data_IF_881104158129
#
_entry.id   IF_881104158129
#
_cell.length_a   1.000
_cell.length_b   1.000
_cell.length_c   1.000
_cell.angle_alpha   90.00
_cell.angle_beta   90.00
_cell.angle_gamma   90.00
#
_symmetry.space_group_name_H-M   'P 1'
#
loop_
_entity.id
_entity.type
_entity.pdbx_description
1 polymer ?
#
# COMPACT_ATOMS: atom_id res chain seq x y z
N UNK A 1 9.09 -25.47 -39.19
CA UNK A 1 10.26 -25.74 -38.11
C UNK A 1 9.47 -25.70 -37.06
N UNK A 2 9.74 -26.68 -36.02
CA UNK A 2 9.33 -26.86 -35.06
C UNK A 2 9.55 -25.87 -33.52
N UNK A 3 8.42 -25.44 -33.00
CA UNK A 3 8.93 -25.26 -31.58
C UNK A 3 9.23 -26.38 -30.59
N UNK A 4 10.14 -25.72 -30.15
CA UNK A 4 10.61 -26.97 -28.74
C UNK A 4 9.79 -26.52 -27.70
N UNK A 5 9.31 -26.96 -26.59
CA UNK A 5 9.06 -26.39 -25.19
C UNK A 5 9.79 -26.59 -24.50
N UNK A 6 10.54 -25.74 -23.52
CA UNK A 6 11.32 -25.59 -22.06
C UNK A 6 10.71 -25.80 -20.98
N UNK A 7 10.33 -26.92 -20.37
CA UNK A 7 9.86 -26.84 -19.28
C UNK A 7 10.13 -28.35 -18.57
N UNK A 8 11.13 -28.46 -18.08
CA UNK A 8 11.67 -29.86 -17.22
C UNK A 8 10.63 -30.18 -15.87
N UNK A 9 10.27 -31.21 -15.65
CA UNK A 9 9.43 -31.17 -14.42
C UNK A 9 10.40 -31.00 -12.97
N UNK A 10 10.32 -29.92 -11.92
CA UNK A 10 10.99 -30.59 -10.53
C UNK A 10 10.70 -31.22 -9.94
N UNK A 11 11.31 -32.52 -9.62
CA UNK A 11 11.39 -33.68 -8.78
C UNK A 11 10.53 -33.46 -7.26
N UNK A 12 10.13 -34.25 -6.85
CA UNK A 12 9.28 -34.67 -5.39
C UNK A 12 10.43 -34.38 -4.37
N UNK A 13 10.42 -33.63 -3.72
CA UNK A 13 11.19 -34.52 -2.06
C UNK A 13 10.69 -35.03 -1.35
N UNK A 14 10.85 -36.64 -0.92
CA UNK A 14 10.39 -37.35 -0.12
C UNK A 14 10.17 -36.64 1.29
N UNK A 15 9.36 -37.42 2.37
CA UNK A 15 9.48 -37.01 3.32
C UNK A 15 10.37 -37.91 4.52
N UNK A 16 11.12 -37.29 4.72
CA UNK A 16 11.95 -38.01 6.52
C UNK A 16 10.84 -38.43 7.63
N UNK A 17 10.21 -39.37 7.60
CA UNK A 17 9.67 -40.16 8.61
C UNK A 17 10.71 -40.15 9.83
N UNK A 18 9.97 -39.99 11.14
CA UNK A 18 11.19 -40.12 12.36
C UNK A 18 10.20 -39.67 13.55
N UNK A 19 10.32 -40.66 14.46
CA UNK A 19 9.60 -39.96 15.79
C UNK A 19 10.20 -39.56 16.84
N UNK A 20 10.21 -38.58 17.48
CA UNK A 20 10.22 -39.15 19.38
C UNK A 20 10.16 -37.68 19.68
N UNK A 21 8.59 -37.48 20.83
CA UNK A 21 8.04 -36.76 21.27
C UNK A 21 8.96 -36.89 23.28
N UNK A 22 9.08 -36.46 23.88
CA UNK A 22 10.11 -36.24 25.28
C UNK A 22 10.12 -37.10 26.40
N UNK A 23 11.34 -36.79 27.03
CA UNK A 23 11.07 -36.65 28.38
C UNK A 23 11.98 -35.87 29.13
N UNK A 24 11.34 -35.15 30.10
CA UNK A 24 11.83 -34.59 31.64
C UNK A 24 13.42 -33.66 31.76
N UNK A 25 13.48 -32.60 31.44
CA UNK A 25 13.99 -31.68 32.32
C UNK A 25 13.83 -31.33 33.13
N UNK A 26 14.22 -31.42 34.56
CA UNK A 26 14.50 -31.28 36.14
C UNK A 26 14.67 -29.76 35.81
N UNK A 27 14.20 -28.62 36.78
CA UNK A 27 14.99 -27.47 36.69
C UNK A 27 16.13 -27.73 37.77
N UNK A 28 17.28 -27.13 37.63
CA UNK A 28 18.40 -27.11 38.58
C UNK A 28 18.65 -25.53 39.02
N UNK A 29 18.44 -24.99 40.08
CA UNK A 29 18.54 -24.27 40.82
C UNK A 29 19.75 -23.65 40.27
N UNK A 30 20.03 -22.57 39.24
CA UNK A 30 21.41 -21.31 39.50
C UNK A 30 20.96 -20.61 40.02
N UNK A 31 21.17 -20.02 41.20
CA UNK A 31 21.81 -18.78 41.73
C UNK A 31 23.07 -18.08 40.60
N UNK A 32 22.57 -17.06 39.92
CA UNK A 32 23.55 -16.07 39.64
C UNK A 32 23.41 -14.63 39.90
N UNK A 33 23.95 -14.02 40.60
CA UNK A 33 23.24 -13.10 41.10
C UNK A 33 23.82 -12.02 40.24
N UNK A 34 23.60 -11.50 39.19
CA UNK A 34 23.93 -9.86 38.45
C UNK A 34 23.38 -9.28 38.62
N UNK A 35 24.84 -7.93 39.01
CA UNK A 35 24.17 -6.29 39.10
C UNK A 35 23.50 -5.60 38.45
N UNK A 36 22.62 -4.85 39.10
CA UNK A 36 21.46 -3.84 38.67
C UNK A 36 22.18 -2.74 38.04
N UNK A 37 23.21 -2.92 37.48
CA UNK A 37 23.86 -1.64 36.64
C UNK A 37 24.20 -1.47 35.60
N UNK A 38 23.17 -2.26 33.93
CA UNK A 38 23.17 -2.19 32.95
C UNK A 38 21.53 -1.90 32.36
N UNK A 39 21.56 -0.84 31.41
CA UNK A 39 20.54 -0.11 30.25
C UNK A 39 19.51 0.61 31.21
N UNK A 40 19.33 1.52 31.37
CA UNK A 40 18.58 2.91 31.47
C UNK A 40 18.57 3.04 29.83
N UNK A 41 17.72 2.67 28.75
CA UNK A 41 17.65 3.00 27.61
C UNK A 41 16.19 2.28 26.86
N UNK A 42 15.36 1.95 27.87
CA UNK A 42 13.70 1.77 27.47
C UNK A 42 12.89 2.64 27.23
N UNK A 43 13.80 3.96 27.03
CA UNK A 43 13.33 5.15 26.49
C UNK A 43 12.25 5.21 25.11
N UNK A 44 10.77 4.62 25.33
CA UNK A 44 10.08 5.37 23.79
C UNK A 44 10.71 4.65 22.56
N UNK A 45 10.69 3.31 22.26
CA UNK A 45 10.55 2.04 20.84
C UNK A 45 8.92 2.05 21.19
N UNK A 46 8.07 3.38 21.26
CA UNK A 46 6.92 2.93 20.27
C UNK A 46 7.35 3.00 19.06
N UNK A 47 6.64 2.15 18.32
CA UNK A 47 6.37 2.23 16.80
C UNK A 47 5.24 3.93 16.75
N UNK A 48 6.49 4.89 16.49
CA UNK A 48 6.41 6.19 16.21
C UNK A 48 5.64 5.96 14.77
N UNK A 49 4.31 5.71 14.12
CA UNK A 49 3.96 6.02 13.46
C UNK A 49 4.45 7.10 12.68
N UNK A 50 5.24 7.26 12.08
CA UNK A 50 6.00 7.99 11.40
C UNK A 50 4.89 8.74 10.50
N UNK A 51 4.07 9.92 11.12
CA UNK A 51 2.73 10.49 10.47
C UNK A 51 3.05 11.13 9.24
N UNK A 52 2.72 10.54 7.98
CA UNK A 52 2.50 11.39 6.88
C UNK A 52 3.12 12.79 6.97
N UNK A 53 4.49 13.39 6.48
CA UNK A 53 4.49 14.77 6.32
C UNK A 53 3.61 15.06 5.26
N UNK A 54 3.14 16.49 5.76
CA UNK A 54 1.74 17.04 4.73
C UNK A 54 2.14 17.04 3.40
N UNK A 55 3.48 17.06 2.84
CA UNK A 55 4.55 16.77 1.75
C UNK A 55 4.33 15.52 1.07
N UNK A 56 4.48 14.49 1.79
CA UNK A 56 4.60 13.36 1.41
C UNK A 56 2.71 13.31 1.03
N UNK A 57 2.14 13.35 1.83
CA UNK A 57 0.75 13.15 1.45
C UNK A 57 0.31 14.42 0.11
N UNK A 58 1.25 15.19 0.07
CA UNK A 58 0.48 16.04 -1.20
C UNK A 58 1.05 15.64 -2.75
N UNK A 59 2.44 14.72 -2.40
CA UNK A 59 3.19 13.69 -3.30
C UNK A 59 2.19 13.13 -4.16
N UNK A 60 1.52 12.30 -2.95
CA UNK A 60 0.77 11.15 -2.90
C UNK A 60 -0.94 11.57 -3.76
N UNK A 61 -1.49 12.57 -3.49
CA UNK A 61 -2.33 13.26 -3.93
C UNK A 61 -2.41 13.95 -5.30
N UNK A 62 -1.41 13.99 -5.87
CA UNK A 62 -0.62 14.82 -7.03
C UNK A 62 -0.63 13.50 -8.03
N UNK A 63 0.21 12.07 -7.47
CA UNK A 63 -0.45 11.29 -8.04
C UNK A 63 -1.69 10.68 -7.93
N UNK A 64 -2.41 11.44 -7.55
CA UNK A 64 -3.89 10.92 -7.89
C UNK A 64 -4.01 9.44 -7.36
N UNK A 65 -3.63 8.90 -6.02
CA UNK A 65 -3.23 7.87 -5.51
C UNK A 65 -5.06 7.42 -4.88
N UNK A 66 -5.82 8.48 -4.28
CA UNK A 66 -7.21 8.23 -3.52
C UNK A 66 -7.86 7.72 -5.17
N UNK A 67 -7.85 8.39 -6.01
CA UNK A 67 -8.55 8.73 -7.24
C UNK A 67 -7.75 6.41 -7.77
N UNK A 68 -6.95 6.28 -7.69
CA UNK A 68 -6.69 4.91 -8.53
C UNK A 68 -6.97 3.74 -7.29
N UNK A 69 -7.22 4.23 -5.91
CA UNK A 69 -7.77 3.00 -5.30
C UNK A 69 -9.21 2.74 -5.45
N UNK A 70 -9.79 4.08 -6.08
CA UNK A 70 -11.20 4.04 -5.82
C UNK A 70 -12.05 3.17 -7.10
N UNK A 71 -10.69 3.62 -8.23
CA UNK A 71 -10.96 2.55 -9.77
C UNK A 71 -10.75 1.45 -9.68
N UNK A 72 -9.41 1.04 -8.96
CA UNK A 72 -9.12 -0.42 -8.19
C UNK A 72 -10.34 -1.18 -7.94
N UNK A 73 -10.78 -1.08 -6.48
CA UNK A 73 -11.83 -1.34 -5.82
C UNK A 73 -13.13 -1.21 -6.59
N UNK A 74 -13.35 -0.35 -7.68
CA UNK A 74 -14.57 -0.60 -8.81
C UNK A 74 -14.06 -1.44 -10.14
N UNK A 75 -13.33 -1.76 -10.20
CA UNK A 75 -12.69 -2.85 -10.90
C UNK A 75 -12.93 -4.02 -10.29
N UNK A 76 -12.11 -4.56 -9.47
CA UNK A 76 -12.65 -5.25 -8.44
C UNK A 76 -14.07 -6.04 -8.23
N UNK A 77 -14.65 -4.70 -7.98
CA UNK A 77 -16.11 -5.25 -7.67
C UNK A 77 -16.78 -5.68 -9.05
N UNK A 78 -16.36 -4.73 -10.01
CA UNK A 78 -16.90 -5.24 -11.33
C UNK A 78 -16.58 -6.94 -11.72
N UNK A 79 -15.10 -6.98 -11.38
CA UNK A 79 -14.52 -8.93 -11.57
C UNK A 79 -15.39 -9.28 -10.93
N UNK A 80 -15.56 -9.05 -9.25
CA UNK A 80 -16.25 -10.21 -8.67
C UNK A 80 -18.26 -10.10 -8.87
N UNK A 81 -18.62 -9.66 -9.82
CA UNK A 81 -19.98 -9.27 -9.65
C UNK A 81 -20.51 -10.34 -10.68
N UNK A 82 -20.31 -11.08 -11.11
CA UNK A 82 -20.74 -12.71 -11.84
C UNK A 82 -20.25 -13.74 -11.05
N UNK A 83 -19.08 -13.86 -10.26
CA UNK A 83 -18.84 -14.77 -9.48
C UNK A 83 -19.46 -14.91 -7.99
N UNK A 84 -19.68 -13.77 -7.48
CA UNK A 84 -20.24 -13.37 -6.54
C UNK A 84 -20.71 -11.49 -6.06
N UNK A 85 -21.94 -11.68 -6.38
CA UNK A 85 -22.50 -10.29 -6.50
C UNK A 85 -23.04 -9.69 -5.07
N UNK A 86 -22.82 -10.35 -4.35
CA UNK A 86 -23.15 -10.21 -3.14
C UNK A 86 -21.42 -9.30 -2.44
N UNK A 87 -20.72 -10.15 -2.70
CA UNK A 87 -19.61 -9.53 -2.80
C UNK A 87 -18.99 -7.94 -3.02
N UNK A 88 -19.39 -8.09 -4.70
CA UNK A 88 -19.45 -7.43 -5.56
C UNK A 88 -20.38 -5.64 -5.28
N UNK A 89 -21.18 -6.03 -4.32
CA UNK A 89 -22.70 -5.07 -4.06
C UNK A 89 -21.84 -4.54 -2.62
N UNK A 90 -21.42 -5.06 -1.73
CA UNK A 90 -20.54 -4.81 -0.53
C UNK A 90 -19.14 -4.07 -1.40
N UNK A 91 -18.61 -4.39 -2.25
CA UNK A 91 -17.53 -3.98 -2.60
C UNK A 91 -17.93 -2.80 -2.90
N UNK A 92 -19.01 -2.02 -3.29
CA UNK A 92 -19.29 -0.89 -4.41
C UNK A 92 -19.59 -0.27 -3.00
N UNK A 93 -20.66 -0.90 -2.13
CA UNK A 93 -21.27 0.40 -1.33
C UNK A 93 -20.46 0.71 0.04
N UNK A 94 -18.71 -0.31 0.32
CA UNK A 94 -17.93 0.15 1.10
C UNK A 94 -17.12 1.65 0.76
N UNK A 95 -17.78 1.54 -0.63
CA UNK A 95 -16.69 2.83 -0.83
C UNK A 95 -17.26 4.22 -0.65
N UNK A 96 -18.71 3.97 -0.33
CA UNK A 96 -18.90 5.41 0.84
C UNK A 96 -18.71 5.98 2.12
N UNK A 97 -17.36 4.94 2.33
CA UNK A 97 -16.57 5.09 3.60
C UNK A 97 -15.02 5.82 3.25
N UNK A 98 -14.88 5.50 2.00
CA UNK A 98 -13.61 6.40 1.55
C UNK A 98 -13.33 6.99 2.21
N UNK A 99 -12.55 7.92 2.56
CA UNK A 99 -11.96 9.22 2.99
C UNK A 99 -10.53 8.89 1.88
N UNK A 100 -10.43 10.04 1.71
CA UNK A 100 -9.42 10.31 0.21
C UNK A 100 -8.38 10.69 0.78
N UNK A 101 -8.55 11.69 1.96
CA UNK A 101 -7.16 12.51 2.65
C UNK A 101 -6.52 11.55 4.10
N UNK A 102 -7.38 10.69 4.02
CA UNK A 102 -6.83 9.73 4.66
C UNK A 102 -5.81 8.29 4.33
N UNK A 103 -6.48 8.31 3.05
CA UNK A 103 -5.77 7.11 2.23
C UNK A 103 -4.62 8.05 1.56
N UNK A 104 -4.49 9.44 1.42
CA UNK A 104 -3.19 10.04 1.15
C UNK A 104 -1.95 10.09 2.11
N UNK A 105 -2.64 10.40 3.35
CA UNK A 105 -2.04 10.38 4.46
C UNK A 105 -1.26 8.77 4.41
N UNK A 106 -2.20 7.78 4.57
CA UNK A 106 -1.56 6.20 4.42
C UNK A 106 -0.24 5.97 3.06
N UNK A 107 -0.45 6.69 2.00
CA UNK A 107 0.85 6.63 0.67
C UNK A 107 1.50 7.68 1.66
N UNK A 108 1.46 8.38 2.00
CA UNK A 108 2.34 9.58 2.41
C UNK A 108 3.30 8.87 3.41
N UNK A 109 3.12 7.76 4.36
CA UNK A 109 3.76 7.49 5.09
C UNK A 109 4.41 6.34 4.62
N UNK A 110 4.10 5.56 3.94
CA UNK A 110 5.36 4.92 2.65
C UNK A 110 6.07 5.85 2.26
N UNK A 111 5.76 6.41 1.41
CA UNK A 111 6.70 7.37 0.68
C UNK A 111 7.41 8.37 1.82
N UNK A 112 7.61 8.60 2.86
CA UNK A 112 8.47 9.00 4.06
C UNK A 112 9.31 8.24 4.52
N UNK A 113 9.23 6.66 4.47
CA UNK A 113 10.08 5.34 4.49
C UNK A 113 10.98 5.53 3.47
N UNK A 114 10.72 5.60 2.14
CA UNK A 114 11.38 5.39 1.27
C UNK A 114 12.10 6.50 0.52
N UNK A 115 11.68 7.80 0.60
CA UNK A 115 12.42 9.21 -0.17
C UNK A 115 12.94 9.80 1.12
N UNK A 116 14.32 10.39 0.47
CA UNK A 116 15.08 11.25 1.16
C UNK A 116 14.36 12.52 1.43
N UNK A 117 15.03 13.32 2.32
CA UNK A 117 14.76 14.77 2.00
C UNK A 117 14.85 15.37 1.10
N UNK A 118 15.29 15.22 0.37
CA UNK A 118 16.06 15.84 -1.18
C UNK A 118 14.95 15.60 -1.68
N UNK A 119 14.94 14.42 -1.91
CA UNK A 119 13.59 13.91 -3.34
C UNK A 119 12.89 14.17 -3.08
N UNK A 120 11.75 14.35 -1.47
CA UNK A 120 10.90 15.04 -1.09
C UNK A 120 10.90 16.23 -1.45
N UNK A 121 11.47 17.12 -1.93
CA UNK A 121 11.96 18.67 -1.66
C UNK A 121 11.81 19.06 -3.52
N UNK A 122 12.45 17.77 -3.98
CA UNK A 122 12.55 17.96 -5.39
C UNK A 122 11.19 17.73 -6.47
N UNK A 123 10.31 16.73 -5.42
CA UNK A 123 9.06 16.40 -6.02
C UNK A 123 7.46 17.16 -5.72
N UNK A 124 8.41 17.91 -4.65
CA UNK A 124 7.34 19.21 -4.51
C UNK A 124 7.26 20.31 -4.79
N UNK A 125 8.75 20.70 -4.91
CA UNK A 125 9.00 21.55 -5.94
C UNK A 125 8.44 21.64 -7.30
N UNK A 126 8.71 20.25 -7.67
CA UNK A 126 7.91 20.23 -9.24
C UNK A 126 6.25 20.63 -9.36
N UNK A 127 5.63 19.92 -8.27
CA UNK A 127 4.32 19.40 -7.77
C UNK A 127 4.11 20.63 -7.88
N UNK A 128 4.43 21.74 -7.06
CA UNK A 128 4.16 23.05 -6.68
C UNK A 128 4.27 24.15 -7.99
N UNK A 129 5.09 23.96 -8.65
CA UNK A 129 5.35 24.75 -10.14
C UNK A 129 4.46 24.89 -11.21
N UNK A 130 4.67 25.76 -11.56
CA UNK A 130 3.56 26.24 -12.71
C UNK A 130 3.36 24.90 -13.55
N UNK A 131 4.53 24.10 -13.86
CA UNK A 131 4.30 23.34 -14.85
C UNK A 131 3.52 22.33 -14.41
N UNK A 132 4.20 21.78 -13.18
CA UNK A 132 3.65 20.76 -12.52
C UNK A 132 1.82 20.99 -12.20
N UNK A 133 1.67 21.99 -11.47
CA UNK A 133 -0.21 22.67 -11.75
C UNK A 133 -0.65 22.50 -13.01
N UNK A 134 0.06 22.93 -14.11
CA UNK A 134 -0.74 22.51 -15.80
C UNK A 134 -0.18 21.34 -15.98
N UNK A 135 0.25 20.61 -15.59
CA UNK A 135 0.38 19.49 -16.29
C UNK A 135 -0.71 18.48 -15.21
N UNK A 136 -0.88 18.57 -14.18
CA UNK A 136 -1.73 17.60 -12.72
C UNK A 136 -3.13 17.30 -13.23
N UNK A 137 -3.67 18.01 -14.00
CA UNK A 137 -4.94 17.53 -14.58
C UNK A 137 -4.73 16.64 -15.99
N UNK A 138 -3.85 16.69 -16.38
CA UNK A 138 -3.25 15.97 -18.20
C UNK A 138 -2.78 14.33 -17.46
N UNK A 139 -1.86 14.66 -15.97
CA UNK A 139 -1.55 12.73 -15.65
C UNK A 139 -2.99 12.54 -15.02
N UNK A 140 -3.42 13.16 -14.31
CA UNK A 140 -4.91 12.06 -14.23
C UNK A 140 -5.89 11.45 -15.37
N UNK A 141 -5.43 12.08 -16.42
CA UNK A 141 -6.59 11.33 -17.78
C UNK A 141 -5.94 10.07 -17.93
N UNK A 142 -4.78 9.61 -17.60
CA UNK A 142 -4.31 8.58 -18.22
C UNK A 142 -4.15 7.12 -17.02
N UNK A 143 -5.21 6.26 -17.90
CA UNK A 143 -5.02 4.64 -17.38
C UNK A 143 -4.46 3.81 -18.27
N UNK A 144 -4.30 4.16 -19.79
CA UNK A 144 -3.95 3.74 -20.79
C UNK A 144 -3.06 4.41 -21.65
N UNK A 145 -1.94 3.41 -22.00
CA UNK A 145 -0.90 4.02 -23.19
C UNK A 145 -1.43 5.06 -24.19
N UNK A 146 -2.48 4.69 -24.81
CA UNK A 146 -3.22 5.58 -25.45
C UNK A 146 -3.47 6.82 -25.25
N UNK A 147 -4.14 7.14 -23.81
CA UNK A 147 -4.68 8.26 -23.12
C UNK A 147 -3.41 8.94 -22.39
N UNK A 148 -2.15 8.57 -22.01
CA UNK A 148 -0.88 8.79 -21.81
C UNK A 148 0.04 9.52 -22.88
N UNK A 149 -0.14 9.01 -23.90
CA UNK A 149 0.39 9.55 -24.86
C UNK A 149 -0.76 10.63 -25.61
N UNK A 150 -2.04 10.84 -25.53
CA UNK A 150 -2.65 12.09 -25.46
C UNK A 150 -2.48 13.09 -25.02
N UNK A 151 -2.59 12.85 -24.08
CA UNK A 151 -1.97 13.82 -22.43
C UNK A 151 -1.08 14.43 -22.96
N UNK A 152 -0.06 13.91 -23.31
CA UNK A 152 1.44 14.25 -23.47
C UNK A 152 1.34 15.27 -24.50
N UNK A 153 0.76 15.49 -25.91
CA UNK A 153 0.16 16.14 -26.58
C UNK A 153 -0.56 17.51 -25.95
N UNK A 154 -0.90 17.26 -24.65
CA UNK A 154 -1.53 18.86 -24.22
C UNK A 154 -0.59 19.19 -23.69
N UNK A 155 0.30 18.77 -23.33
CA UNK A 155 1.60 19.62 -22.54
C UNK A 155 2.27 20.95 -23.31
N UNK A 156 2.23 22.20 -22.73
CA UNK A 156 2.25 23.20 -23.27
C UNK A 156 3.88 23.02 -23.41
N UNK A 157 4.40 23.59 -25.01
CA UNK A 157 5.94 23.42 -25.00
C UNK A 157 6.88 23.97 -24.20
N UNK A 158 6.24 24.80 -23.65
CA UNK A 158 7.50 25.82 -22.62
C UNK A 158 7.04 25.12 -21.66
N UNK A 159 6.29 23.98 -21.04
CA UNK A 159 6.98 23.13 -19.83
C UNK A 159 7.42 21.47 -20.19
N UNK A 160 7.45 21.26 -21.44
CA UNK A 160 7.96 20.21 -21.92
C UNK A 160 9.36 19.79 -21.15
N UNK A 161 10.60 20.70 -20.92
CA UNK A 161 11.62 19.79 -20.89
C UNK A 161 11.45 20.17 -18.76
N UNK A 162 10.83 20.73 -18.39
CA UNK A 162 10.54 20.59 -17.02
C UNK A 162 10.01 19.05 -16.79
N UNK A 163 8.78 19.11 -17.32
CA UNK A 163 8.28 17.53 -17.42
C UNK A 163 8.59 16.48 -17.13
N UNK A 164 9.67 16.63 -18.72
CA UNK A 164 10.48 15.77 -18.98
C UNK A 164 11.51 15.45 -18.22
N UNK A 165 12.26 16.44 -17.29
CA UNK A 165 12.95 16.18 -16.25
C UNK A 165 12.24 15.28 -14.66
N UNK A 166 10.76 16.03 -14.47
CA UNK A 166 10.40 15.26 -13.96
C UNK A 166 10.33 13.61 -13.69
N UNK A 167 9.14 13.48 -15.13
CA UNK A 167 9.19 11.76 -15.35
C UNK A 167 10.34 11.06 -15.68
N UNK A 168 11.34 11.56 -16.20
CA UNK A 168 12.79 10.47 -15.98
C UNK A 168 13.48 11.53 -14.26
N UNK A 169 13.24 11.78 -13.83
CA UNK A 169 13.52 11.64 -12.31
C UNK A 169 14.18 10.45 -11.71
N UNK A 170 15.03 10.20 -10.97
CA UNK A 170 15.03 8.92 -9.64
C UNK A 170 14.19 9.05 -8.97
N UNK A 171 13.92 10.48 -8.05
CA UNK A 171 12.63 10.78 -7.18
C UNK A 171 11.26 10.25 -7.54
N UNK A 172 11.21 10.41 -8.49
CA UNK A 172 9.85 10.03 -9.13
C UNK A 172 9.82 8.24 -9.60
N UNK A 173 10.91 7.76 -9.92
CA UNK A 173 11.05 6.38 -10.05
C UNK A 173 10.56 6.16 -8.41
N UNK A 174 11.73 6.46 -7.47
CA UNK A 174 11.59 5.82 -6.05
C UNK A 174 10.13 6.08 -5.67
N UNK A 175 9.41 7.25 -5.74
CA UNK A 175 8.02 7.60 -5.59
C UNK A 175 7.36 6.37 -5.46
N UNK A 176 6.95 6.13 -6.78
CA UNK A 176 6.36 4.87 -8.15
C UNK A 176 6.37 3.53 -6.79
N UNK A 177 8.09 3.05 -7.05
CA UNK A 177 8.26 2.18 -6.34
C UNK A 177 7.69 1.70 -5.19
N UNK A 178 7.77 3.28 -4.43
CA UNK A 178 6.97 3.13 -2.74
C UNK A 178 5.60 2.67 -2.22
N UNK A 179 5.08 2.96 -3.88
CA UNK A 179 3.48 3.25 -3.75
C UNK A 179 2.75 2.09 -4.05
N UNK A 180 4.03 0.96 -4.82
CA UNK A 180 3.76 -0.02 -5.19
C UNK A 180 4.29 -1.04 -4.34
N UNK A 181 5.39 -0.45 -3.69
CA UNK A 181 5.75 -1.43 -2.11
C UNK A 181 4.85 -2.46 -1.69
N UNK A 182 5.45 -3.73 -1.40
CA UNK A 182 5.02 -4.86 -0.76
C UNK A 182 4.28 -4.06 0.98
N UNK A 183 4.96 -2.85 1.51
CA UNK A 183 4.30 -2.13 2.24
C UNK A 183 3.02 -1.16 2.59
N UNK A 184 3.20 -0.63 0.90
CA UNK A 184 1.69 0.35 0.71
C UNK A 184 0.89 -0.72 -0.01
N UNK A 185 1.00 -2.33 -0.49
CA UNK A 185 0.17 -2.96 -0.63
C UNK A 185 -0.81 -3.15 0.73
N UNK A 186 0.14 -4.10 1.49
CA UNK A 186 -0.23 -4.83 2.65
C UNK A 186 -1.36 -3.15 3.68
N UNK A 187 -0.83 -2.00 3.64
CA UNK A 187 -1.74 -0.22 3.63
C UNK A 187 -2.93 -0.57 3.13
N UNK A 188 -3.13 -0.64 2.00
CA UNK A 188 -4.24 -0.75 1.21
C UNK A 188 -5.01 -1.64 1.23
N UNK A 189 -4.76 -2.93 1.33
CA UNK A 189 -5.52 -3.96 1.80
C UNK A 189 -6.05 -3.89 3.21
N UNK A 190 -5.20 -3.84 4.74
CA UNK A 190 -5.71 -2.81 5.57
C UNK A 190 -6.74 -2.09 5.78
N UNK A 191 -6.17 -0.92 4.76
CA UNK A 191 -7.55 0.30 4.76
C UNK A 191 -8.84 -1.01 3.75
N UNK A 192 -8.70 -1.11 2.69
CA UNK A 192 -9.89 -1.91 2.25
C UNK A 192 -11.39 -2.76 3.09
N UNK A 193 -10.20 -3.40 4.51
CA UNK A 193 -10.94 -4.26 5.07
C UNK A 193 -12.02 -3.75 6.37
N UNK A 194 -11.06 -2.17 6.51
CA UNK A 194 -11.61 -1.09 7.39
C UNK A 194 -13.17 -0.20 6.66
N UNK A 195 -13.02 -0.39 5.61
CA UNK A 195 -14.33 0.26 4.76
C UNK A 195 -14.87 -0.83 4.76
N UNK A 196 -15.01 -2.19 4.41
CA UNK A 196 -16.05 -3.61 4.52
C UNK A 196 -16.29 -3.29 5.97
N UNK A 197 -15.36 -3.52 6.74
CA UNK A 197 -15.83 -3.75 8.07
C UNK A 197 -16.68 -2.01 8.64
N UNK A 198 -16.66 -0.94 8.48
CA UNK A 198 -17.15 0.08 7.97
C UNK A 198 -18.96 -0.33 7.68
N UNK A 199 -18.70 -0.52 6.22
CA UNK A 199 -20.28 -1.16 5.55
C UNK A 199 -21.06 -2.04 6.23
N UNK A 200 -19.92 -3.45 7.22
CA UNK A 200 -20.90 -3.83 7.67
C UNK A 200 -21.36 -3.52 9.33
N UNK A 201 -20.72 -2.58 10.03
CA UNK A 201 -21.11 -1.95 11.35
C UNK A 201 -22.78 -1.52 11.10
N UNK A 202 -23.05 -1.08 9.53
CA UNK A 202 -24.19 -0.28 9.47
C UNK A 202 -25.20 -0.80 8.70
N UNK A 203 -24.86 -1.88 7.71
CA UNK A 203 -25.48 -3.09 7.37
C UNK A 203 -26.04 -4.29 7.57
N UNK A 204 -24.99 -5.15 8.56
CA UNK A 204 -25.57 -6.19 8.55
C UNK A 204 -24.51 -6.40 10.04
N UNK A 205 -25.09 -6.38 11.30
CA UNK A 205 -24.24 -6.39 12.60
C UNK A 205 -24.00 -7.63 12.96
N UNK A 206 -24.80 -8.88 12.32
CA UNK A 206 -24.12 -10.39 12.64
C UNK A 206 -23.07 -10.81 11.60
N UNK A 207 -23.47 -9.98 10.31
CA UNK A 207 -21.95 -10.06 9.69
C UNK A 207 -20.76 -9.43 10.39
N UNK A 208 -20.94 -8.53 10.80
CA UNK A 208 -19.55 -7.90 11.28
C UNK A 208 -19.08 -8.54 12.45
N UNK A 209 -20.10 -9.55 13.38
CA UNK A 209 -19.49 -10.19 14.80
C UNK A 209 -18.69 -11.57 14.18
N UNK A 210 -19.27 -11.72 13.33
CA UNK A 210 -18.37 -12.79 12.31
C UNK A 210 -17.03 -12.11 12.03
N UNK A 211 -16.70 -11.55 10.89
CA UNK A 211 -16.01 -10.47 10.58
C UNK A 211 -14.68 -10.73 11.64
N UNK A 212 -14.87 -10.24 12.99
CA UNK A 212 -14.74 -10.06 14.20
C UNK A 212 -14.00 -10.92 14.91
N UNK A 213 -15.00 -12.19 14.74
CA UNK A 213 -14.26 -13.75 15.62
C UNK A 213 -13.11 -14.01 14.71
N UNK A 214 -13.38 -13.67 13.32
CA UNK A 214 -11.94 -14.42 12.38
C UNK A 214 -11.38 -13.55 12.38
N UNK A 215 -10.51 -12.25 13.16
CA UNK A 215 -10.12 -11.32 12.94
C UNK A 215 -10.20 -10.47 11.94
N UNK A 216 -10.73 -10.43 11.04
CA UNK A 216 -10.99 -9.88 9.95
C UNK A 216 -11.73 -8.45 10.26
N UNK A 217 -12.39 -8.14 11.15
CA UNK A 217 -13.03 -6.21 11.60
C UNK A 217 -12.14 -6.55 13.25
N UNK A 218 -11.26 -5.60 13.37
CA UNK A 218 -11.22 -5.00 14.73
C UNK A 218 -12.12 -5.23 15.41
N UNK A 219 -11.67 -5.91 16.97
CA UNK A 219 -12.46 -6.14 18.26
C UNK A 219 -12.34 -4.83 18.88
N UNK A 220 -14.08 -4.32 18.23
CA UNK A 220 -14.47 -2.78 19.71
C UNK A 220 -14.28 -3.30 20.87
#
# INVERSE_FOLDING_TARGET
>A
MKPRPIFEPVPTIEEPTGDCWPPSLTPKMLSTKFPAAVLLAAAFAMPIAAMASSETAAIARYLNASSYAVAAMKNSASAAKTQNPGLADALEASLSYFDASRYEELMGEALDRQLTPGEVRELVGFTSSEAGRTVQPIFRMGTTRAEIAAAEKQIPARFKPAVDRFVTSAALSRALAAIESDEARAARQAYGEELMCAHFAKADGAALVRLKQMGKCPKV
#
